data_IF_651051063626
#
_entry.id   IF_651051063626
#
_cell.length_a   1.000
_cell.length_b   1.000
_cell.length_c   1.000
_cell.angle_alpha   90.00
_cell.angle_beta   90.00
_cell.angle_gamma   90.00
#
_symmetry.space_group_name_H-M   'P 1'
#
loop_
_entity.id
_entity.type
_entity.pdbx_description
1 polymer ?
#
# COMPACT_ATOMS: atom_id res chain seq x y z
N UNK A 1 1.77 -9.54 10.77
CA UNK A 1 2.13 -9.53 12.50
C UNK A 1 3.52 -8.73 11.92
N UNK A 2 3.95 -8.03 13.26
CA UNK A 2 4.91 -7.24 12.99
C UNK A 2 5.80 -7.65 14.21
N UNK A 3 6.67 -8.20 13.61
CA UNK A 3 8.02 -8.43 14.66
C UNK A 3 8.41 -7.21 15.75
N UNK A 4 8.49 -8.01 16.93
CA UNK A 4 8.57 -6.77 18.47
C UNK A 4 9.99 -6.85 18.04
N UNK A 5 10.44 -5.61 18.47
CA UNK A 5 12.13 -5.85 18.75
C UNK A 5 12.57 -6.58 19.99
N UNK A 6 11.51 -6.89 21.11
CA UNK A 6 11.72 -7.60 22.25
C UNK A 6 12.10 -8.87 21.88
N UNK A 7 13.42 -9.43 22.12
CA UNK A 7 14.00 -10.76 22.15
C UNK A 7 13.11 -12.02 22.18
N UNK A 8 12.53 -11.55 23.29
CA UNK A 8 11.76 -12.82 24.23
C UNK A 8 9.83 -12.74 23.22
N UNK A 9 9.44 -12.10 22.74
CA UNK A 9 8.08 -11.95 22.33
C UNK A 9 7.60 -11.52 21.25
N UNK A 10 8.32 -12.58 20.08
CA UNK A 10 8.12 -12.26 18.53
C UNK A 10 7.05 -13.20 18.21
N UNK A 11 6.05 -11.90 17.95
CA UNK A 11 4.80 -13.24 17.00
C UNK A 11 4.84 -13.65 16.07
N UNK A 12 6.11 -13.75 15.54
CA UNK A 12 6.36 -14.24 14.20
C UNK A 12 7.71 -15.22 14.55
N UNK A 13 8.34 -15.33 15.67
CA UNK A 13 9.28 -16.11 16.09
C UNK A 13 9.23 -16.70 17.55
N UNK A 14 9.83 -18.39 17.34
CA UNK A 14 9.34 -19.75 16.68
C UNK A 14 8.29 -19.52 16.66
N UNK A 15 7.36 -20.27 14.98
CA UNK A 15 6.26 -20.26 14.64
C UNK A 15 5.37 -21.18 15.75
N UNK A 16 4.49 -20.46 16.78
CA UNK A 16 3.56 -21.10 17.41
C UNK A 16 2.43 -21.83 16.75
N UNK A 17 2.09 -23.37 17.52
CA UNK A 17 1.02 -24.09 17.53
C UNK A 17 -0.30 -23.05 16.79
N UNK A 18 -0.80 -22.52 17.83
CA UNK A 18 -1.50 -20.62 17.38
C UNK A 18 -1.34 -20.38 16.31
N UNK A 19 -0.11 -20.15 15.38
CA UNK A 19 -0.26 -19.49 13.80
C UNK A 19 -1.52 -20.67 12.94
N UNK A 20 -0.54 -21.89 13.42
CA UNK A 20 -1.46 -23.25 12.51
C UNK A 20 -2.78 -23.39 12.69
N UNK A 21 -3.29 -22.98 13.83
CA UNK A 21 -4.72 -22.96 14.40
C UNK A 21 -5.37 -21.95 14.07
N UNK A 22 -4.95 -20.88 13.89
CA UNK A 22 -5.20 -19.49 13.52
C UNK A 22 -5.19 -19.36 11.60
N UNK A 23 -4.37 -20.25 10.88
CA UNK A 23 -4.62 -20.03 9.75
C UNK A 23 -5.35 -20.85 9.63
N UNK A 24 -5.40 -22.38 10.20
CA UNK A 24 -7.03 -23.28 9.65
C UNK A 24 -8.26 -22.87 10.16
N UNK A 25 -8.18 -22.03 11.53
CA UNK A 25 -9.43 -21.15 11.28
C UNK A 25 -10.04 -20.30 10.31
N UNK A 26 -9.01 -19.80 9.63
CA UNK A 26 -9.26 -18.38 8.65
C UNK A 26 -9.69 -19.24 7.31
N UNK A 27 -9.15 -20.51 7.44
CA UNK A 27 -9.30 -21.22 5.78
C UNK A 27 -10.82 -21.83 6.08
N UNK A 28 -10.73 -22.96 7.10
CA UNK A 28 -12.42 -23.32 7.35
C UNK A 28 -13.13 -22.25 7.34
N UNK A 29 -13.27 -21.26 8.24
CA UNK A 29 -14.14 -19.87 7.88
C UNK A 29 -14.65 -19.30 6.62
N UNK A 30 -12.96 -19.51 5.73
CA UNK A 30 -13.75 -19.24 4.44
C UNK A 30 -13.98 -20.25 3.42
N UNK A 31 -13.50 -21.45 3.44
CA UNK A 31 -14.58 -22.48 3.43
C UNK A 31 -15.95 -22.73 3.47
N UNK A 32 -16.33 -22.34 4.79
CA UNK A 32 -17.78 -22.09 5.54
C UNK A 32 -18.50 -21.00 4.41
N UNK A 33 -17.82 -19.89 4.43
CA UNK A 33 -18.63 -18.96 3.61
C UNK A 33 -18.48 -19.17 1.80
N UNK A 34 -18.03 -19.83 1.12
CA UNK A 34 -18.19 -20.02 0.02
C UNK A 34 -19.52 -20.10 -0.78
N UNK A 35 -19.95 -21.27 -0.11
CA UNK A 35 -21.58 -21.56 -0.54
C UNK A 35 -22.30 -20.01 -0.43
N UNK A 36 -22.60 -19.76 0.42
CA UNK A 36 -22.93 -18.58 1.04
C UNK A 36 -22.61 -17.51 -0.23
N UNK A 37 -21.60 -17.34 -0.38
CA UNK A 37 -21.36 -16.22 -1.30
C UNK A 37 -21.11 -16.51 -2.73
N UNK A 38 -20.82 -17.54 -3.00
CA UNK A 38 -21.26 -18.18 -4.70
C UNK A 38 -22.89 -17.72 -4.65
N UNK A 39 -24.05 -17.95 -3.81
CA UNK A 39 -25.21 -16.96 -3.65
C UNK A 39 -25.68 -15.78 -3.98
N UNK A 40 -24.73 -15.51 -3.24
CA UNK A 40 -24.74 -13.91 -3.20
C UNK A 40 -24.33 -13.19 -4.41
N UNK A 41 -23.39 -13.71 -4.99
CA UNK A 41 -22.66 -13.85 -6.11
C UNK A 41 -23.42 -13.73 -7.10
N UNK A 42 -24.67 -14.47 -7.32
CA UNK A 42 -25.51 -14.83 -8.35
C UNK A 42 -26.44 -13.52 -8.75
N UNK A 43 -26.37 -12.97 -7.60
CA UNK A 43 -27.29 -10.96 -8.08
C UNK A 43 -26.15 -10.35 -8.93
N UNK A 44 -26.60 -9.85 -10.09
CA UNK A 44 -25.56 -9.00 -11.35
C UNK A 44 -25.63 -7.96 -10.60
N UNK A 45 -25.36 -6.97 -9.48
CA UNK A 45 -24.86 -6.06 -9.21
C UNK A 45 -24.15 -6.02 -7.77
N UNK A 46 -23.93 -7.59 -7.17
CA UNK A 46 -22.71 -8.12 -6.63
C UNK A 46 -21.52 -8.19 -7.47
N UNK A 47 -21.92 -8.86 -8.30
CA UNK A 47 -20.93 -9.49 -9.26
C UNK A 47 -19.93 -8.53 -10.05
N UNK A 48 -20.81 -7.49 -10.93
CA UNK A 48 -20.74 -6.10 -11.26
C UNK A 48 -19.44 -5.39 -9.99
N UNK A 49 -19.69 -5.22 -9.19
CA UNK A 49 -19.12 -4.18 -8.24
C UNK A 49 -18.01 -5.20 -7.77
N UNK A 50 -18.20 -6.84 -7.66
CA UNK A 50 -16.65 -7.59 -7.29
C UNK A 50 -15.83 -7.51 -8.52
N UNK A 51 -16.14 -7.68 -10.19
CA UNK A 51 -15.28 -7.45 -10.75
C UNK A 51 -15.00 -5.91 -11.30
N UNK A 52 -15.64 -5.00 -11.07
CA UNK A 52 -15.01 -3.56 -11.03
C UNK A 52 -13.97 -3.21 -9.83
N UNK A 53 -13.92 -3.65 -8.50
CA UNK A 53 -13.22 -4.02 -7.60
C UNK A 53 -12.02 -4.42 -8.08
N UNK A 54 -12.29 -5.63 -8.20
CA UNK A 54 -10.76 -6.73 -8.59
C UNK A 54 -10.17 -6.30 -9.96
N UNK A 55 -10.66 -5.12 -10.95
CA UNK A 55 -10.22 -4.65 -11.99
C UNK A 55 -9.36 -3.16 -11.46
N UNK A 56 -9.75 -3.20 -9.93
CA UNK A 56 -9.02 -1.66 -9.52
C UNK A 56 -8.39 -2.59 -8.73
N UNK A 57 -8.03 -3.48 -8.11
CA UNK A 57 -7.70 -3.54 -6.49
C UNK A 57 -6.25 -3.42 -6.60
N UNK A 58 -5.43 -3.64 -7.52
CA UNK A 58 -4.43 -2.78 -7.42
C UNK A 58 -3.90 -1.60 -6.87
N UNK A 59 -4.71 -0.54 -7.90
CA UNK A 59 -4.36 0.57 -7.92
C UNK A 59 -4.61 0.99 -6.57
N UNK A 60 -6.24 0.09 -6.02
CA UNK A 60 -6.52 -0.04 -4.40
C UNK A 60 -5.45 -0.16 -3.84
N UNK A 61 -5.00 -1.29 -3.77
CA UNK A 61 -3.06 -1.50 -3.44
C UNK A 61 -2.12 -0.50 -3.73
N UNK A 62 -1.69 0.43 -4.62
CA UNK A 62 -0.90 1.07 -4.61
C UNK A 62 -0.72 2.95 -3.57
N UNK A 63 -2.64 2.55 -3.77
CA UNK A 63 -2.82 4.06 -3.01
C UNK A 63 -3.38 4.28 -1.90
N UNK A 64 -4.26 3.33 -0.86
CA UNK A 64 -4.42 3.20 0.43
C UNK A 64 -3.61 3.54 1.49
N UNK A 65 -2.42 2.99 1.30
CA UNK A 65 -1.21 3.90 2.39
C UNK A 65 -0.96 5.13 1.93
N UNK A 66 -0.89 5.47 0.63
CA UNK A 66 -0.88 7.47 0.38
C UNK A 66 -1.82 7.80 1.15
N UNK A 67 -3.23 7.82 1.09
CA UNK A 67 -4.27 8.38 1.03
C UNK A 67 -4.78 8.57 2.95
N UNK A 68 -3.96 6.88 3.59
CA UNK A 68 -4.31 7.30 4.86
C UNK A 68 -3.07 8.12 5.85
N UNK A 69 -1.70 7.98 4.87
CA UNK A 69 -0.59 8.88 5.50
C UNK A 69 -0.91 10.58 5.45
N UNK A 70 -1.27 10.77 3.52
CA UNK A 70 -2.16 12.00 3.79
C UNK A 70 -3.24 12.62 4.87
N UNK A 71 -3.90 11.80 5.16
CA UNK A 71 -5.40 12.02 6.09
C UNK A 71 -4.72 11.92 7.77
N UNK A 72 -3.87 11.20 8.28
CA UNK A 72 -3.32 10.94 9.33
C UNK A 72 -2.80 12.74 9.34
N UNK A 73 -1.38 13.27 8.54
CA UNK A 73 -0.87 14.08 7.95
C UNK A 73 -1.93 15.32 8.25
N UNK A 74 -3.23 15.71 7.64
CA UNK A 74 -4.27 16.55 7.61
C UNK A 74 -5.13 16.27 9.38
N UNK A 75 -4.49 15.12 9.55
CA UNK A 75 -5.78 15.43 11.25
C UNK A 75 -4.72 15.77 12.10
N UNK A 76 -3.18 15.26 11.96
CA UNK A 76 -2.44 16.36 12.86
C UNK A 76 -2.13 17.54 12.60
N UNK A 77 -2.28 18.13 11.27
CA UNK A 77 -2.08 19.54 11.35
C UNK A 77 -3.55 20.36 11.93
N UNK A 78 -4.89 19.85 11.68
CA UNK A 78 -6.28 19.78 12.28
C UNK A 78 -6.16 19.65 14.35
N UNK A 79 -4.92 19.34 14.77
CA UNK A 79 -4.87 19.57 16.08
C UNK A 79 -4.99 18.28 16.65
N UNK A 80 -4.64 16.90 15.85
CA UNK A 80 -4.66 15.61 16.41
C UNK A 80 -6.23 15.31 16.37
N UNK A 81 -6.98 15.36 15.97
CA UNK A 81 -8.53 14.58 16.03
C UNK A 81 -8.62 13.33 15.65
N UNK A 82 -9.07 12.55 16.85
CA UNK A 82 -9.10 11.43 16.68
C UNK A 82 -7.61 10.14 16.82
N UNK A 83 -7.08 10.63 16.51
CA UNK A 83 -5.13 10.53 17.55
C UNK A 83 -4.59 10.27 18.47
N UNK A 84 -5.92 10.90 19.55
CA UNK A 84 -5.60 10.60 21.18
C UNK A 84 -6.03 9.66 21.95
N UNK A 85 -6.57 8.71 20.73
CA UNK A 85 -7.75 7.51 21.63
C UNK A 85 -6.89 6.57 22.18
N UNK A 86 -6.64 6.09 23.25
CA UNK A 86 -5.85 5.33 24.09
C UNK A 86 -6.22 4.34 23.06
N UNK A 87 -5.21 3.02 22.30
CA UNK A 87 -5.46 1.98 22.03
C UNK A 87 -5.98 1.00 23.17
N UNK A 88 -7.04 -0.01 22.19
CA UNK A 88 -7.38 -0.84 23.06
C UNK A 88 -8.45 -0.43 23.83
N UNK A 89 -9.18 0.70 24.37
CA UNK A 89 -9.80 1.05 24.51
C UNK A 89 -11.62 0.66 23.74
N UNK A 90 -12.54 1.17 24.59
CA UNK A 90 -13.92 0.82 23.79
C UNK A 90 -13.95 1.57 23.11
N UNK A 91 -13.61 3.17 22.97
CA UNK A 91 -14.18 3.94 22.24
C UNK A 91 -13.03 4.03 20.61
N UNK A 92 -11.82 3.26 20.95
CA UNK A 92 -11.04 3.18 20.26
C UNK A 92 -11.65 1.88 18.84
N UNK A 93 -12.13 0.75 19.57
CA UNK A 93 -13.11 -0.28 18.85
C UNK A 93 -14.18 0.43 18.17
N UNK A 94 -14.82 1.27 18.67
CA UNK A 94 -15.72 1.75 17.94
C UNK A 94 -15.39 3.33 17.04
N UNK A 95 -14.38 3.45 17.36
CA UNK A 95 -13.52 4.77 16.18
C UNK A 95 -12.83 4.03 14.66
N UNK A 96 -12.40 2.76 14.85
CA UNK A 96 -12.71 1.56 13.68
C UNK A 96 -13.31 1.50 12.95
N UNK A 97 -14.79 1.52 12.36
CA UNK A 97 -15.61 1.23 11.63
C UNK A 97 -15.63 2.52 11.06
N UNK A 98 -15.44 3.69 11.65
CA UNK A 98 -15.32 5.21 10.99
C UNK A 98 -14.17 5.49 10.13
N UNK A 99 -13.05 5.12 10.91
CA UNK A 99 -12.15 5.51 9.83
C UNK A 99 -11.83 4.17 8.51
N UNK A 100 -12.39 3.36 9.02
CA UNK A 100 -12.32 2.48 7.71
C UNK A 100 -13.62 3.28 6.85
N UNK A 101 -14.60 3.46 7.14
CA UNK A 101 -15.50 4.14 6.22
C UNK A 101 -15.10 5.60 5.01
N UNK A 102 -14.40 6.54 6.40
CA UNK A 102 -13.57 7.22 5.92
C UNK A 102 -12.24 7.17 5.06
N UNK A 103 -11.85 6.17 4.88
CA UNK A 103 -10.81 5.62 4.27
C UNK A 103 -11.11 5.37 2.91
N UNK A 104 -12.43 4.75 3.27
CA UNK A 104 -13.04 3.70 1.56
C UNK A 104 -13.39 5.25 1.30
N UNK A 105 -14.09 6.07 1.72
CA UNK A 105 -14.76 7.25 1.02
C UNK A 105 -13.77 8.17 0.51
N UNK A 106 -12.45 8.22 0.99
CA UNK A 106 -11.18 8.63 0.38
C UNK A 106 -10.78 8.01 -0.54
N UNK A 107 -10.62 6.77 -0.69
CA UNK A 107 -9.97 6.40 -2.23
C UNK A 107 -10.42 6.20 -2.84
N UNK A 108 -12.22 5.71 -2.68
CA UNK A 108 -12.48 5.12 -3.94
C UNK A 108 -12.03 5.81 -5.00
N UNK A 109 -12.84 7.66 -4.79
CA UNK A 109 -12.47 8.67 -6.07
C UNK A 109 -11.41 8.87 -6.44
N UNK A 110 -10.12 8.25 -5.77
CA UNK A 110 -8.45 8.94 -6.24
C UNK A 110 -8.39 7.27 -6.87
N UNK A 111 -8.65 5.80 -6.26
CA UNK A 111 -8.50 5.03 -7.23
C UNK A 111 -9.43 4.62 -8.45
N UNK A 112 -10.76 5.39 -8.68
CA UNK A 112 -11.55 5.92 -9.72
C UNK A 112 -10.25 6.72 -10.41
N UNK A 113 -10.12 7.93 -10.40
CA UNK A 113 -9.60 8.30 -11.19
C UNK A 113 -7.92 8.49 -11.69
N UNK A 114 -7.47 7.28 -11.62
CA UNK A 114 -6.34 6.33 -11.37
C UNK A 114 -5.95 5.76 -12.27
N UNK A 115 -7.24 4.74 -11.55
CA UNK A 115 -6.76 3.31 -12.63
C UNK A 115 -6.99 3.07 -14.10
N UNK A 116 -7.81 4.41 -14.77
CA UNK A 116 -7.32 4.41 -16.48
C UNK A 116 -6.07 4.92 -16.92
N UNK A 117 -5.01 5.68 -15.45
CA UNK A 117 -3.67 6.14 -15.94
C UNK A 117 -2.34 4.52 -15.55
N UNK A 118 -3.16 3.81 -14.55
CA UNK A 118 -2.52 2.66 -14.61
C UNK A 118 -2.50 1.42 -14.96
N UNK A 119 -3.74 1.55 -16.03
CA UNK A 119 -4.09 0.33 -17.35
C UNK A 119 -2.97 1.03 -18.52
N UNK A 120 -2.86 1.93 -18.46
CA UNK A 120 -2.39 2.65 -19.40
C UNK A 120 -1.00 1.80 -20.04
N UNK A 121 -0.82 0.70 -20.87
CA UNK A 121 -0.01 -0.04 -20.74
C UNK A 121 0.99 0.52 -22.26
N UNK A 122 2.26 0.42 -22.25
CA UNK A 122 2.93 0.61 -23.51
C UNK A 122 2.45 0.43 -24.36
N UNK A 123 2.40 0.65 -25.33
CA UNK A 123 1.76 0.77 -26.74
C UNK A 123 2.72 -0.16 -27.59
N UNK A 124 2.33 -1.22 -28.32
CA UNK A 124 3.08 -2.14 -28.93
C UNK A 124 3.90 -1.57 -29.84
N UNK A 125 5.03 -1.58 -29.61
CA UNK A 125 6.29 -0.38 -31.07
C UNK A 125 6.58 0.60 -29.91
N UNK A 126 6.83 0.42 -28.31
CA UNK A 126 7.85 1.56 -28.13
C UNK A 126 8.79 1.31 -27.51
N UNK A 127 10.22 2.06 -28.32
CA UNK A 127 11.43 1.88 -28.41
C UNK A 127 12.28 1.64 -27.12
N UNK A 128 12.97 0.31 -26.43
CA UNK A 128 13.14 -0.14 -25.39
C UNK A 128 14.58 0.63 -25.32
N UNK A 129 14.77 1.72 -24.31
CA UNK A 129 16.00 2.13 -23.75
C UNK A 129 17.14 1.04 -23.68
N UNK A 130 18.62 1.25 -23.94
CA UNK A 130 19.70 0.56 -23.83
C UNK A 130 19.60 0.16 -22.60
N UNK A 131 20.53 -1.20 -22.34
CA UNK A 131 20.15 -2.02 -21.32
C UNK A 131 21.02 -1.37 -20.18
N UNK A 132 21.81 -0.45 -20.92
CA UNK A 132 22.87 0.02 -20.07
C UNK A 132 22.29 1.44 -19.38
N UNK A 133 21.37 2.13 -19.55
CA UNK A 133 20.35 3.16 -19.38
C UNK A 133 19.33 2.25 -18.16
N UNK A 134 19.06 1.19 -18.64
CA UNK A 134 18.22 0.65 -17.68
C UNK A 134 18.88 0.33 -16.27
N UNK A 135 20.10 -0.43 -16.72
CA UNK A 135 20.94 -0.99 -15.88
C UNK A 135 21.57 0.08 -14.40
N UNK A 136 21.55 1.52 -14.94
CA UNK A 136 21.92 2.59 -14.53
C UNK A 136 20.65 3.21 -13.71
N UNK A 137 19.80 3.13 -14.26
CA UNK A 137 18.30 3.42 -13.22
C UNK A 137 18.05 2.97 -12.53
N UNK A 138 18.27 1.55 -12.64
CA UNK A 138 17.55 0.82 -11.82
C UNK A 138 18.84 0.73 -10.57
N UNK A 139 19.61 0.63 -10.77
CA UNK A 139 21.19 0.97 -9.87
C UNK A 139 20.28 2.11 -8.59
N UNK A 140 20.13 3.33 -9.63
CA UNK A 140 19.64 4.60 -8.59
C UNK A 140 19.10 4.40 -8.00
N UNK A 141 17.57 3.66 -8.69
CA UNK A 141 16.21 3.41 -7.67
C UNK A 141 16.79 2.45 -6.53
N UNK A 142 17.18 1.55 -6.59
CA UNK A 142 17.67 0.59 -5.91
C UNK A 142 18.19 1.49 -4.54
N UNK A 143 19.71 2.15 -4.77
CA UNK A 143 20.25 3.24 -3.97
C UNK A 143 19.75 4.01 -3.32
N UNK A 144 18.66 4.91 -3.68
CA UNK A 144 17.39 5.28 -3.05
C UNK A 144 16.80 5.11 -2.47
N UNK A 145 15.94 3.90 -2.40
CA UNK A 145 14.74 3.24 -1.57
C UNK A 145 15.78 2.67 -0.28
N UNK A 146 17.29 2.15 -0.45
CA UNK A 146 17.44 1.64 0.28
C UNK A 146 18.54 3.06 1.47
N UNK A 147 18.66 3.99 0.89
CA UNK A 147 19.21 5.45 1.86
C UNK A 147 17.95 5.54 2.27
N UNK A 148 16.82 5.89 1.68
CA UNK A 148 15.30 6.09 2.57
C UNK A 148 15.00 5.04 3.72
N UNK A 149 14.96 3.56 3.31
CA UNK A 149 15.24 2.55 4.33
C UNK A 149 15.96 2.64 5.82
N UNK A 150 17.23 2.95 5.55
CA UNK A 150 18.21 3.16 6.19
C UNK A 150 18.20 4.02 7.35
N UNK A 151 17.99 5.82 6.86
CA UNK A 151 18.27 6.73 7.62
C UNK A 151 16.80 7.08 7.58
N UNK A 152 16.05 6.91 6.90
CA UNK A 152 14.32 7.91 7.15
C UNK A 152 14.04 8.78 6.58
N UNK A 153 12.98 9.32 6.84
CA UNK A 153 12.40 10.84 6.74
C UNK A 153 13.20 11.68 8.04
N UNK A 154 14.23 12.64 7.97
CA UNK A 154 14.87 13.49 8.92
C UNK A 154 16.09 13.05 10.11
N UNK A 155 16.37 11.62 9.76
CA UNK A 155 17.24 11.15 10.03
C UNK A 155 18.76 11.00 9.04
N UNK A 156 18.71 11.58 8.38
CA UNK A 156 20.00 11.16 7.57
C UNK A 156 21.78 12.03 8.16
N UNK A 157 22.21 11.42 7.98
CA UNK A 157 23.69 11.98 8.42
C UNK A 157 24.28 13.56 8.14
N UNK A 158 23.63 13.76 6.44
CA UNK A 158 23.72 14.77 6.18
C UNK A 158 22.40 15.62 6.01
N UNK A 159 22.28 16.86 6.00
CA UNK A 159 20.94 17.53 5.85
C UNK A 159 20.46 17.66 4.31
N UNK A 160 19.33 17.48 3.99
CA UNK A 160 18.89 17.21 2.67
C UNK A 160 19.09 15.47 2.45
N UNK A 161 19.87 14.71 3.08
CA UNK A 161 20.32 13.38 2.43
C UNK A 161 18.73 12.61 1.81
N UNK A 162 17.32 12.77 2.35
CA UNK A 162 16.01 12.13 1.97
C UNK A 162 15.54 13.14 0.88
N UNK A 163 15.80 14.13 0.72
CA UNK A 163 15.53 14.93 -0.54
C UNK A 163 16.54 13.94 -2.01
N UNK A 164 17.52 13.92 -1.62
CA UNK A 164 18.53 13.63 -2.83
C UNK A 164 18.33 12.20 -2.79
N UNK A 165 17.76 11.31 -1.86
CA UNK A 165 17.48 9.98 -1.58
C UNK A 165 16.30 9.73 -2.85
N UNK A 166 15.15 10.91 -2.14
CA UNK A 166 13.93 10.55 -3.02
C UNK A 166 13.82 11.42 -4.75
N UNK A 167 15.00 12.46 -4.92
CA UNK A 167 15.49 12.65 -6.06
C UNK A 167 16.18 11.20 -7.07
N UNK A 168 16.74 10.90 -6.56
CA UNK A 168 17.29 9.69 -6.88
C UNK A 168 16.80 8.70 -7.36
N UNK A 169 15.24 8.25 -6.67
CA UNK A 169 14.56 7.32 -7.06
C UNK A 169 14.40 8.10 -8.17
N UNK A 170 13.23 8.83 -8.38
CA UNK A 170 12.17 9.43 -9.19
C UNK A 170 13.74 9.23 -11.03
N UNK A 171 14.73 9.87 -10.25
CA UNK A 171 15.57 10.03 -11.45
C UNK A 171 16.29 8.57 -12.51
N UNK A 172 16.56 7.28 -10.80
CA UNK A 172 16.25 6.22 -11.49
C UNK A 172 15.26 5.67 -12.49
N UNK A 173 14.14 5.97 -12.19
CA UNK A 173 12.90 6.17 -12.94
C UNK A 173 12.71 6.40 -14.42
N UNK A 174 13.14 7.68 -13.93
CA UNK A 174 13.30 8.61 -15.83
C UNK A 174 14.54 7.85 -16.21
N UNK A 175 15.76 7.53 -15.80
CA UNK A 175 16.98 7.00 -16.87
C UNK A 175 16.26 5.47 -17.23
N UNK A 176 15.58 4.90 -16.31
CA UNK A 176 15.66 3.44 -16.76
C UNK A 176 14.33 3.16 -18.05
N UNK A 177 13.68 4.76 -18.33
CA UNK A 177 12.62 4.29 -18.92
C UNK A 177 10.89 4.29 -18.90
N UNK A 178 11.32 3.61 -17.50
CA UNK A 178 9.92 3.21 -16.98
C UNK A 178 8.70 4.77 -17.19
N UNK A 179 9.23 5.78 -16.72
CA UNK A 179 8.87 7.06 -16.99
C UNK A 179 8.33 6.52 -18.65
N UNK A 180 6.77 6.71 -19.03
CA UNK A 180 6.01 7.56 -20.23
C UNK A 180 6.59 8.53 -20.41
N UNK A 181 7.80 8.73 -21.42
CA UNK A 181 7.89 10.17 -21.93
C UNK A 181 6.65 11.00 -21.84
N UNK A 182 6.94 11.90 -21.27
CA UNK A 182 5.77 13.25 -21.02
C UNK A 182 5.92 13.83 -22.50
N UNK A 183 5.44 13.68 -23.56
CA UNK A 183 5.27 14.23 -25.00
C UNK A 183 4.76 14.48 -25.35
#
# INVERSE_FOLDING_TARGET
MVGSPDPGLSNTLPPQITLLALGVFQFGLLLSLQTPMRRALENLKLWTATVLINSMIMTIYLWHITVMVILIALLYLAGGIGLGIEPGSTDWWWSRPVWIAVLLLLLLPVALLISPLERRSRGTGSSIPSSFRQVVGAMMFCLGVALLSLFGFGGGPLPGLDIASFVLVLAGAGVSGVLPGIR
#
